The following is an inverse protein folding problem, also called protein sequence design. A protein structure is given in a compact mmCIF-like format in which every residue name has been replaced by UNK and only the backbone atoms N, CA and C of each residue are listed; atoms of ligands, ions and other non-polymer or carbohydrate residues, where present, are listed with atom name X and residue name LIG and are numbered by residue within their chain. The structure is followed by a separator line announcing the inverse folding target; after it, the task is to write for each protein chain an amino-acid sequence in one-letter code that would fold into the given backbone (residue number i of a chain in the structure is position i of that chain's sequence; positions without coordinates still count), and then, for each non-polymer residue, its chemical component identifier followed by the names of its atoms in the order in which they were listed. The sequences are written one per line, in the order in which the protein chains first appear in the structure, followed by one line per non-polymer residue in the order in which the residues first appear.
data_IF_244725596688
#
_entry.id   IF_244725596688
#
_cell.length_a   1.000
_cell.length_b   1.000
_cell.length_c   1.000
_cell.angle_alpha   90.00
_cell.angle_beta   90.00
_cell.angle_gamma   90.00
#
_symmetry.space_group_name_H-M   'P 1'
#
loop_
_entity.id
_entity.type
_entity.pdbx_description
1 polymer ?
#
# COMPACT_ATOMS: atom_id res chain seq x y z
N UNK A 1 2.12 14.00 68.84
CA UNK A 1 1.91 12.90 69.64
C UNK A 1 1.91 11.80 69.21
N UNK A 2 2.90 11.32 69.20
CA UNK A 2 4.10 10.75 69.51
C UNK A 2 3.05 10.32 71.44
N UNK A 3 4.20 9.25 71.36
CA UNK A 3 5.42 8.27 71.80
C UNK A 3 4.96 6.88 72.21
N UNK A 4 6.11 6.17 71.39
CA UNK A 4 6.81 5.04 72.22
C UNK A 4 6.52 4.43 73.45
N UNK A 5 6.84 3.38 74.07
CA UNK A 5 8.09 2.21 73.48
C UNK A 5 7.91 0.84 74.53
N UNK A 6 8.74 0.09 74.30
CA UNK A 6 9.27 -1.35 75.26
C UNK A 6 8.94 -2.45 74.86
N UNK A 7 9.55 -3.17 74.43
CA UNK A 7 10.83 -4.26 74.71
C UNK A 7 10.63 -4.98 75.74
N UNK A 8 10.47 -6.67 76.10
CA UNK A 8 11.15 -7.82 74.98
C UNK A 8 11.13 -9.19 75.88
N UNK A 9 11.81 -9.58 75.68
CA UNK A 9 11.93 -11.09 75.90
C UNK A 9 11.05 -12.58 76.01
N UNK A 10 11.49 -13.27 75.38
CA UNK A 10 12.02 -15.06 75.03
C UNK A 10 10.98 -15.87 75.45
N UNK A 11 10.65 -17.04 75.33
CA UNK A 11 11.67 -18.53 74.61
C UNK A 11 10.43 -19.32 74.03
N UNK A 12 11.42 -19.70 72.68
CA UNK A 12 12.01 -21.62 72.71
C UNK A 12 12.35 -21.75 71.44
N UNK A 13 13.50 -22.65 71.14
CA UNK A 13 14.30 -23.02 70.54
C UNK A 13 14.13 -24.39 70.55
N UNK A 14 13.94 -24.57 68.92
CA UNK A 14 14.75 -26.34 68.70
C UNK A 14 14.41 -26.14 67.12
N UNK A 15 15.57 -26.46 67.26
CA UNK A 15 16.57 -26.60 65.74
C UNK A 15 16.83 -28.47 65.17
N UNK A 16 16.47 -28.33 64.15
CA UNK A 16 17.51 -29.64 63.86
C UNK A 16 18.15 -29.28 62.32
N UNK A 17 19.60 -28.83 62.50
CA UNK A 17 20.48 -29.14 61.53
C UNK A 17 20.94 -30.33 61.05
N UNK A 18 20.81 -30.88 59.45
CA UNK A 18 22.09 -30.42 58.86
C UNK A 18 21.64 -30.79 57.13
N UNK A 19 22.16 -30.48 56.00
CA UNK A 19 23.43 -30.22 55.75
C UNK A 19 23.99 -29.87 54.98
N UNK A 20 25.12 -28.97 54.60
CA UNK A 20 25.65 -28.23 53.57
C UNK A 20 25.53 -27.46 52.11
N UNK A 21 24.83 -26.11 51.69
CA UNK A 21 25.88 -25.50 50.93
C UNK A 21 25.82 -25.67 49.83
N UNK A 22 25.20 -24.36 49.13
CA UNK A 22 26.12 -23.46 48.16
C UNK A 22 24.88 -22.11 47.99
N UNK A 23 25.65 -21.18 48.24
CA UNK A 23 24.55 -19.80 47.87
C UNK A 23 24.52 -19.32 46.64
N UNK A 24 23.31 -19.92 46.37
CA UNK A 24 22.82 -19.09 45.03
C UNK A 24 22.16 -17.56 44.98
N UNK A 25 23.04 -17.26 44.49
CA UNK A 25 22.38 -15.73 44.38
C UNK A 25 21.22 -16.04 43.04
N UNK A 26 19.94 -15.24 43.48
CA UNK A 26 19.14 -14.92 42.31
C UNK A 26 20.04 -14.09 41.50
N UNK A 27 20.21 -14.74 40.39
CA UNK A 27 20.74 -14.33 38.90
C UNK A 27 19.33 -13.70 39.22
N UNK A 28 19.08 -12.38 38.80
CA UNK A 28 18.38 -11.26 38.02
C UNK A 28 18.95 -11.58 36.83
N UNK A 29 18.03 -12.81 36.20
CA UNK A 29 18.01 -13.01 34.60
C UNK A 29 16.61 -11.54 34.12
N UNK A 30 16.76 -10.73 34.61
CA UNK A 30 15.43 -9.74 34.03
C UNK A 30 15.76 -9.70 32.04
N UNK A 31 15.54 -10.96 32.10
CA UNK A 31 14.89 -11.47 30.58
C UNK A 31 13.47 -10.89 30.55
N UNK A 32 13.59 -9.30 30.81
CA UNK A 32 12.07 -8.26 30.01
C UNK A 32 12.14 -8.95 28.51
N UNK A 33 11.44 -9.45 28.50
CA UNK A 33 10.80 -10.09 27.14
C UNK A 33 10.10 -8.89 26.92
N UNK A 34 10.60 -7.64 26.62
CA UNK A 34 10.22 -6.16 26.18
C UNK A 34 9.04 -6.80 25.20
N UNK A 35 7.74 -7.04 25.88
CA UNK A 35 6.55 -6.87 24.32
C UNK A 35 6.88 -6.34 23.23
N UNK A 36 7.10 -6.83 22.12
CA UNK A 36 7.61 -5.57 21.18
C UNK A 36 6.00 -5.27 20.88
N UNK A 37 6.36 -3.74 21.18
CA UNK A 37 5.27 -2.99 21.03
C UNK A 37 5.25 -1.68 19.80
N UNK A 38 4.18 -1.94 19.09
CA UNK A 38 4.37 -0.78 17.78
C UNK A 38 4.25 0.43 18.63
N UNK A 39 5.35 1.39 18.21
CA UNK A 39 5.07 2.65 18.20
C UNK A 39 4.76 3.62 18.18
N UNK A 40 3.58 3.74 17.36
CA UNK A 40 2.59 4.20 17.05
C UNK A 40 1.47 3.65 17.80
N UNK A 41 1.64 2.56 18.88
CA UNK A 41 0.44 1.89 19.15
C UNK A 41 -0.83 0.96 18.56
N UNK A 42 -0.52 0.84 17.45
CA UNK A 42 -0.88 0.12 16.72
C UNK A 42 -0.83 -1.30 17.06
N UNK A 43 -1.96 -1.88 17.47
CA UNK A 43 -2.12 -3.55 18.05
C UNK A 43 -1.85 -4.26 16.73
N UNK A 44 -2.54 -4.05 15.91
CA UNK A 44 -2.62 -4.85 14.66
C UNK A 44 -1.54 -5.04 13.80
N UNK A 45 -0.33 -3.74 14.19
CA UNK A 45 0.92 -3.58 13.02
C UNK A 45 1.91 -5.23 12.61
N UNK A 46 2.18 -5.17 11.87
CA UNK A 46 2.89 -5.99 10.97
C UNK A 46 3.82 -6.25 11.53
N UNK A 47 4.77 -5.25 12.03
CA UNK A 47 6.02 -5.54 12.70
C UNK A 47 5.43 -6.43 14.25
N UNK A 48 4.51 -6.46 14.63
CA UNK A 48 4.09 -7.34 16.32
C UNK A 48 3.68 -8.79 15.40
N UNK A 49 3.03 -9.13 14.29
CA UNK A 49 2.70 -10.57 13.48
C UNK A 49 3.74 -11.52 12.73
N UNK A 50 5.33 -10.54 12.79
CA UNK A 50 6.68 -11.28 12.55
C UNK A 50 7.10 -12.31 13.30
N UNK A 51 6.41 -13.70 13.72
CA UNK A 51 7.19 -14.91 14.58
C UNK A 51 8.05 -15.33 13.72
N UNK A 52 8.70 -14.57 12.38
CA UNK A 52 9.76 -14.83 11.61
C UNK A 52 10.50 -13.66 10.94
N UNK A 53 11.92 -13.75 11.54
CA UNK A 53 12.59 -12.23 11.12
C UNK A 53 12.57 -12.62 9.45
N UNK A 54 12.14 -12.67 8.46
CA UNK A 54 12.27 -12.90 7.60
C UNK A 54 11.65 -12.14 6.54
N UNK A 55 13.04 -10.91 6.47
CA UNK A 55 12.67 -9.64 6.10
C UNK A 55 12.66 -8.69 6.50
N UNK A 56 13.97 -8.30 7.27
CA UNK A 56 14.71 -7.49 7.88
C UNK A 56 14.27 -5.84 7.52
N UNK A 57 13.06 -5.36 7.16
CA UNK A 57 12.47 -4.01 7.14
C UNK A 57 13.20 -3.32 8.14
N UNK A 58 14.36 -2.75 7.23
CA UNK A 58 15.30 -1.62 7.63
C UNK A 58 14.41 -0.71 8.88
N UNK A 59 14.63 -0.63 10.05
CA UNK A 59 13.94 0.45 10.98
C UNK A 59 15.14 1.32 10.14
N UNK A 60 14.28 2.29 9.96
CA UNK A 60 14.20 3.89 9.24
C UNK A 60 15.02 4.90 10.26
N UNK A 61 16.16 4.70 10.53
CA UNK A 61 16.96 5.74 11.85
C UNK A 61 16.05 7.33 11.65
N UNK A 62 16.02 7.52 10.34
CA UNK A 62 15.31 8.71 10.08
C UNK A 62 14.17 8.85 10.37
N UNK A 63 12.95 8.42 10.08
CA UNK A 63 11.39 8.69 10.15
C UNK A 63 10.93 7.79 11.37
N UNK A 64 11.50 6.83 11.36
CA UNK A 64 11.43 6.06 12.96
C UNK A 64 11.81 6.25 13.57
N UNK A 65 12.68 7.32 14.12
CA UNK A 65 13.32 7.84 15.52
C UNK A 65 12.27 8.82 16.16
N UNK A 66 11.10 9.20 15.23
CA UNK A 66 10.23 10.06 15.93
C UNK A 66 9.31 9.44 16.61
N UNK A 67 9.15 10.10 17.89
CA UNK A 67 8.39 9.19 18.88
C UNK A 67 6.86 9.25 18.46
N UNK A 68 6.26 7.89 18.37
CA UNK A 68 4.70 7.75 17.99
C UNK A 68 5.10 7.12 16.46
N UNK A 69 5.78 7.41 15.95
CA UNK A 69 5.84 6.92 14.52
C UNK A 69 6.42 5.70 14.38
N UNK A 70 5.95 4.95 13.23
CA UNK A 70 5.81 3.68 12.89
C UNK A 70 6.10 3.23 11.54
N UNK A 71 7.33 3.32 10.57
CA UNK A 71 6.97 3.05 9.17
C UNK A 71 6.19 1.96 8.43
N UNK A 72 5.64 1.10 9.38
CA UNK A 72 4.96 0.03 9.01
C UNK A 72 3.05 0.68 8.88
N UNK A 73 2.97 1.18 9.72
CA UNK A 73 1.61 1.63 9.75
C UNK A 73 1.24 2.81 10.02
N UNK A 74 2.20 3.79 10.32
CA UNK A 74 1.82 5.62 9.73
C UNK A 74 2.26 5.93 8.27
N UNK A 75 1.68 6.72 7.74
CA UNK A 75 2.10 7.65 6.47
C UNK A 75 3.23 8.71 7.03
N UNK A 76 3.82 8.52 6.29
CA UNK A 76 5.02 8.95 6.07
C UNK A 76 5.25 10.74 6.15
N UNK A 77 3.75 10.80 5.00
CA UNK A 77 3.73 12.12 5.26
C UNK A 77 3.08 12.92 6.16
N UNK A 78 2.00 12.53 6.98
CA UNK A 78 1.17 13.30 8.14
C UNK A 78 1.32 12.59 9.68
N UNK A 79 2.43 11.19 9.52
CA UNK A 79 2.26 10.52 11.02
C UNK A 79 1.29 9.97 11.14
N UNK A 80 0.07 10.07 10.91
CA UNK A 80 -0.97 9.29 11.11
C UNK A 80 -1.10 7.41 10.58
N UNK A 81 -1.98 7.02 11.56
CA UNK A 81 -2.03 5.46 11.22
C UNK A 81 -2.71 5.45 9.89
N UNK A 82 -2.55 4.89 9.00
CA UNK A 82 -3.40 4.36 7.44
C UNK A 82 -4.40 2.99 8.00
N UNK A 83 -5.48 3.10 7.53
CA UNK A 83 -6.82 2.47 7.41
C UNK A 83 -6.23 0.73 6.63
N UNK A 84 -6.81 -0.21 7.04
CA UNK A 84 -6.64 -1.39 6.55
C UNK A 84 -8.23 -1.87 5.63
N UNK A 85 -8.73 -1.04 5.63
CA UNK A 85 -10.06 -1.17 4.67
C UNK A 85 -10.14 -1.67 3.60
N UNK A 86 -10.59 -2.39 3.06
CA UNK A 86 -10.96 -2.73 1.47
C UNK A 86 -9.61 -3.18 1.19
N UNK A 87 -8.68 -4.08 1.55
CA UNK A 87 -7.39 -4.51 0.97
C UNK A 87 -6.63 -3.59 0.77
N UNK A 88 -6.33 -2.51 2.02
CA UNK A 88 -5.36 -1.40 1.66
C UNK A 88 -5.94 -0.08 0.62
N UNK A 89 -6.86 -0.17 0.31
CA UNK A 89 -7.22 0.77 -1.31
C UNK A 89 -6.89 2.41 -1.01
N UNK A 90 -6.61 2.88 0.69
CA UNK A 90 -6.19 4.04 0.61
C UNK A 90 -4.65 4.63 0.91
N UNK A 91 -3.54 3.20 1.11
CA UNK A 91 -2.36 3.63 0.86
C UNK A 91 -1.43 3.33 0.07
N UNK A 92 -0.06 3.57 0.12
CA UNK A 92 0.97 3.10 -1.00
C UNK A 92 1.80 2.56 -0.02
N UNK A 93 2.54 1.14 -0.39
CA UNK A 93 3.56 0.89 0.42
C UNK A 93 4.88 0.81 -0.32
N UNK A 94 5.92 1.18 -0.43
CA UNK A 94 6.89 1.45 -1.03
C UNK A 94 8.22 -0.25 -1.06
N UNK A 95 7.70 -0.63 -2.32
CA UNK A 95 8.04 -2.01 -2.49
C UNK A 95 9.59 -1.80 -3.26
N UNK A 96 10.52 -0.76 -2.89
CA UNK A 96 11.79 -0.43 -3.75
C UNK A 96 12.78 -1.27 -3.00
N UNK A 97 13.74 -1.60 -3.51
CA UNK A 97 14.97 -2.40 -2.87
C UNK A 97 15.68 -1.22 -2.57
N UNK A 98 16.18 -1.22 -1.13
CA UNK A 98 17.40 -0.19 -0.99
C UNK A 98 18.52 -0.74 -0.91
N UNK A 99 19.77 -0.38 -0.75
CA UNK A 99 20.87 -1.19 -0.31
C UNK A 99 21.19 -1.97 0.86
N UNK A 100 21.46 -3.01 0.26
CA UNK A 100 21.80 -4.34 1.58
C UNK A 100 20.90 -5.02 1.26
N UNK A 101 19.71 -4.84 0.06
CA UNK A 101 18.72 -6.04 -0.02
C UNK A 101 17.25 -6.05 0.54
N UNK A 102 17.34 -4.98 1.24
CA UNK A 102 16.20 -5.23 1.95
C UNK A 102 14.75 -3.83 1.46
N UNK A 103 14.01 -4.20 1.66
CA UNK A 103 12.84 -3.39 1.17
C UNK A 103 12.44 -1.83 2.02
N UNK A 104 12.29 -0.98 1.36
CA UNK A 104 11.92 0.55 1.76
C UNK A 104 10.67 0.54 2.54
N UNK A 105 9.79 -0.21 2.32
CA UNK A 105 8.84 -0.65 3.55
C UNK A 105 7.67 0.91 3.63
N UNK A 106 8.12 1.80 3.89
CA UNK A 106 7.26 3.20 3.96
C UNK A 106 6.00 3.18 3.15
N UNK A 107 5.23 3.69 4.32
CA UNK A 107 3.90 3.64 3.61
C UNK A 107 3.26 4.90 3.51
N UNK A 108 2.38 5.72 2.58
CA UNK A 108 2.17 6.96 2.42
C UNK A 108 0.39 6.23 2.07
N UNK A 109 -0.85 7.24 2.94
CA UNK A 109 -1.82 7.38 2.57
C UNK A 109 -1.87 8.00 1.13
N UNK A 110 -2.42 7.48 0.29
CA UNK A 110 -2.60 7.91 -1.50
C UNK A 110 -3.25 9.41 -1.72
N UNK A 111 -3.70 9.75 -0.51
CA UNK A 111 -4.76 10.83 -0.65
C UNK A 111 -3.43 12.11 -0.39
N UNK A 112 -2.68 11.99 1.05
CA UNK A 112 -1.35 12.08 1.21
C UNK A 112 -0.23 12.81 0.18
N UNK A 113 -0.31 11.59 -0.35
CA UNK A 113 1.26 11.65 -1.68
C UNK A 113 0.19 12.35 -3.01
N UNK A 114 -1.11 12.19 -3.34
CA UNK A 114 -1.25 13.10 -3.96
C UNK A 114 -1.61 14.85 -4.28
N UNK A 115 -1.33 14.98 -2.80
CA UNK A 115 -1.85 16.67 -2.41
C UNK A 115 -0.85 16.94 -1.51
N UNK A 116 0.53 16.29 -1.77
CA UNK A 116 2.24 16.45 -1.77
C UNK A 116 2.85 16.64 -3.34
N UNK A 117 2.11 16.46 -4.31
CA UNK A 117 2.77 16.08 -5.87
C UNK A 117 4.13 15.20 -5.29
N UNK A 118 3.73 13.56 -4.33
CA UNK A 118 4.32 12.81 -5.04
C UNK A 118 3.70 11.87 -5.32
N UNK A 119 2.28 12.12 -5.76
CA UNK A 119 1.69 10.86 -6.59
C UNK A 119 1.11 11.45 -7.85
N UNK A 120 0.67 10.56 -8.44
CA UNK A 120 0.33 11.21 -10.21
C UNK A 120 1.09 11.38 -11.40
N UNK A 121 0.16 12.28 -11.98
CA UNK A 121 1.27 13.61 -13.10
C UNK A 121 1.62 14.70 -12.35
N UNK A 122 2.94 14.89 -11.90
CA UNK A 122 3.37 15.35 -11.96
C UNK A 122 4.80 16.29 -12.74
N UNK A 123 4.65 17.65 -13.11
CA UNK A 123 5.70 18.52 -13.84
C UNK A 123 6.46 18.69 -13.15
N UNK A 124 7.68 19.57 -13.85
CA UNK A 124 8.84 20.34 -13.31
C UNK A 124 9.77 18.96 -13.21
N UNK A 125 10.44 19.57 -12.09
CA UNK A 125 12.01 18.40 -12.05
C UNK A 125 11.28 17.04 -11.39
N UNK A 126 10.17 16.93 -10.86
CA UNK A 126 10.49 15.57 -10.05
C UNK A 126 9.70 14.78 -11.12
N UNK A 127 9.00 15.14 -12.19
CA UNK A 127 8.64 14.30 -13.60
C UNK A 127 8.09 13.03 -13.33
N UNK A 128 6.68 12.76 -12.85
CA UNK A 128 5.78 11.73 -12.35
C UNK A 128 4.64 11.47 -13.73
N UNK A 129 4.84 10.24 -14.07
CA UNK A 129 3.57 10.17 -15.19
C UNK A 129 3.08 8.62 -14.74
N UNK A 130 1.65 9.03 -13.81
CA UNK A 130 1.26 8.17 -13.22
C UNK A 130 1.71 7.33 -11.98
N UNK A 131 2.87 7.66 -11.44
CA UNK A 131 3.88 7.42 -10.49
C UNK A 131 3.97 7.98 -9.12
N UNK A 132 4.34 7.19 -8.30
CA UNK A 132 4.50 7.17 -6.59
C UNK A 132 6.37 7.68 -6.27
N UNK A 133 6.20 8.67 -5.92
CA UNK A 133 8.30 8.90 -5.63
C UNK A 133 7.54 8.78 -4.08
N UNK A 134 8.37 7.93 -3.45
CA UNK A 134 8.69 7.59 -2.10
C UNK A 134 9.66 8.51 -1.32
N UNK A 135 9.41 9.20 -0.56
CA UNK A 135 9.50 10.66 0.32
C UNK A 135 10.64 10.47 0.74
N UNK A 136 11.15 8.99 1.26
CA UNK A 136 12.51 8.46 2.12
C UNK A 136 13.94 7.95 1.33
N UNK A 137 13.45 6.81 0.15
CA UNK A 137 14.54 6.18 -0.59
C UNK A 137 14.26 6.91 -2.26
N UNK A 138 13.44 7.78 -2.58
CA UNK A 138 13.66 8.48 -3.50
C UNK A 138 13.27 7.51 -5.26
N UNK A 139 12.77 6.65 -4.58
CA UNK A 139 12.26 5.98 -5.99
C UNK A 139 10.85 5.80 -6.03
N UNK A 140 11.04 5.86 -7.22
CA UNK A 140 9.37 5.60 -8.16
C UNK A 140 8.89 4.66 -8.48
N UNK A 141 7.41 4.39 -7.95
CA UNK A 141 6.82 3.18 -8.38
C UNK A 141 5.42 3.75 -9.40
N UNK A 142 5.33 2.73 -10.38
CA UNK A 142 4.05 2.64 -11.44
C UNK A 142 2.75 2.64 -10.74
N UNK A 143 1.60 3.32 -10.84
CA UNK A 143 0.93 3.44 -9.75
C UNK A 143 -0.88 2.72 -11.08
N UNK A 144 -0.41 2.51 -12.25
CA UNK A 144 -1.40 2.11 -13.19
C UNK A 144 -2.05 0.56 -12.18
N UNK A 145 -0.89 -0.32 -11.81
CA UNK A 145 -1.65 -1.78 -11.42
C UNK A 145 -2.19 -1.19 -10.26
N UNK A 146 -1.91 -0.23 -9.14
CA UNK A 146 -2.54 0.33 -8.48
C UNK A 146 -3.94 0.74 -8.77
N UNK A 147 -4.27 1.31 -9.38
CA UNK A 147 -5.51 2.13 -9.82
C UNK A 147 -6.34 0.98 -10.88
N UNK A 148 -5.92 -0.06 -11.51
CA UNK A 148 -6.29 -1.27 -11.53
C UNK A 148 -6.83 -2.25 -10.19
N UNK A 149 -6.23 -2.78 -9.39
CA UNK A 149 -6.47 -2.77 -8.09
C UNK A 149 -7.38 -2.19 -7.43
N UNK A 150 -7.41 -0.61 -7.51
CA UNK A 150 -8.66 -0.08 -6.92
C UNK A 150 -10.06 -0.31 -7.68
N UNK A 151 -9.78 -0.58 -9.02
CA UNK A 151 -11.31 -0.74 -9.84
C UNK A 151 -11.85 -2.36 -9.33
N UNK A 152 -10.51 -3.43 -9.18
CA UNK A 152 -11.06 -4.58 -8.45
C UNK A 152 -11.66 -4.57 -7.29
N UNK A 153 -11.46 -3.80 -6.39
CA UNK A 153 -11.85 -3.67 -5.20
C UNK A 153 -13.44 -3.15 -5.18
N UNK A 154 -13.47 -2.69 -6.10
CA UNK A 154 -15.02 -1.88 -6.13
C UNK A 154 -15.97 -3.10 -6.82
N UNK A 155 -15.67 -3.75 -7.12
CA UNK A 155 -16.30 -5.00 -7.82
C UNK A 155 -16.86 -5.65 -6.39
N UNK A 156 -16.38 -5.91 -5.10
CA UNK A 156 -16.70 -6.51 -3.54
C UNK A 156 -17.36 -5.76 -2.89
N UNK A 157 -17.71 -4.24 -3.56
CA UNK A 157 -18.15 -3.13 -2.14
C UNK A 157 -19.54 -3.35 -2.91
N UNK A 158 -20.29 -3.16 -1.85
CA UNK A 158 -22.21 -2.64 -1.90
C UNK A 158 -21.90 -0.88 -1.80
N UNK A 159 -21.17 0.18 -1.07
CA UNK A 159 -21.72 1.11 -1.07
C UNK A 159 -21.36 1.92 -2.00
N UNK A 160 -22.02 2.28 -2.70
CA UNK A 160 -21.96 3.25 -3.96
C UNK A 160 -20.96 4.57 -3.03
N UNK A 161 -20.81 5.18 -2.21
CA UNK A 161 -20.28 6.55 -1.27
C UNK A 161 -18.99 5.66 -1.29
N UNK A 162 -18.56 4.87 -1.34
CA UNK A 162 -17.12 3.75 -0.81
C UNK A 162 -16.40 3.75 -2.48
N UNK A 163 -17.46 3.01 -3.41
CA UNK A 163 -16.85 2.86 -4.79
C UNK A 163 -16.50 4.05 -5.33
N UNK A 164 -17.49 5.20 -4.65
CA UNK A 164 -17.02 6.60 -5.54
C UNK A 164 -16.17 7.53 -5.24
N UNK A 165 -15.53 6.78 -3.84
CA UNK A 165 -14.14 7.43 -2.88
C UNK A 165 -13.37 6.53 -3.50
N UNK A 166 -13.16 5.38 -3.72
CA UNK A 166 -11.79 4.70 -4.02
C UNK A 166 -11.96 4.70 -5.70
N UNK A 167 -12.75 5.12 -6.49
CA UNK A 167 -12.98 5.37 -8.14
C UNK A 167 -12.07 7.21 -7.94
N UNK A 168 -12.52 7.97 -7.39
CA UNK A 168 -12.04 9.06 -7.43
C UNK A 168 -10.46 9.38 -7.33
N UNK A 169 -9.99 8.04 -6.43
CA UNK A 169 -8.61 8.03 -6.22
C UNK A 169 -8.03 7.67 -7.41
N UNK A 170 -8.62 6.84 -8.13
CA UNK A 170 -7.84 6.09 -9.29
C UNK A 170 -7.99 7.30 -10.62
N UNK A 171 -8.85 8.06 -10.44
CA UNK A 171 -8.79 9.09 -11.55
C UNK A 171 -7.38 9.69 -11.68
N UNK A 172 -7.87 10.47 -9.23
CA UNK A 172 -6.36 11.46 -10.01
C UNK A 172 -5.21 10.88 -9.48
N UNK A 173 -5.01 9.61 -9.58
CA UNK A 173 -3.77 9.10 -10.04
C UNK A 173 -3.36 8.74 -11.44
N UNK A 174 -4.46 8.97 -12.40
CA UNK A 174 -4.97 8.24 -14.06
C UNK A 174 -4.20 10.13 -14.97
N UNK A 175 -5.35 10.74 -14.09
CA UNK A 175 -5.59 11.62 -14.84
C UNK A 175 -4.06 12.62 -15.35
N UNK A 176 -4.12 13.05 -16.82
CA UNK A 176 -2.99 13.91 -17.11
C UNK A 176 -1.87 12.94 -17.98
N UNK A 177 -2.21 11.52 -17.37
CA UNK A 177 -1.22 10.92 -17.97
C UNK A 177 -0.45 10.71 -19.45
N UNK A 178 0.17 10.21 -19.98
CA UNK A 178 1.16 10.32 -20.91
C UNK A 178 1.16 8.62 -21.93
N UNK A 179 0.64 7.83 -20.64
CA UNK A 179 0.68 6.02 -20.94
C UNK A 179 -0.43 6.06 -21.07
N UNK A 180 -0.49 5.21 -22.56
CA UNK A 180 -1.36 4.59 -23.48
C UNK A 180 -2.47 4.20 -22.48
N UNK A 181 -2.17 2.96 -21.88
CA UNK A 181 -2.45 2.30 -20.35
C UNK A 181 -3.20 2.92 -19.57
N UNK A 182 -2.91 3.84 -18.90
CA UNK A 182 -3.25 4.74 -17.79
C UNK A 182 -4.46 5.51 -18.25
N UNK A 183 -4.09 6.00 -19.55
CA UNK A 183 -5.81 6.58 -19.98
C UNK A 183 -6.59 5.88 -20.61
N UNK A 184 -6.63 4.45 -20.93
CA UNK A 184 -7.88 3.59 -21.58
C UNK A 184 -8.40 3.00 -19.66
N UNK A 185 -7.24 3.14 -19.16
CA UNK A 185 -7.86 2.72 -17.22
C UNK A 185 -8.81 4.02 -16.90
N UNK A 186 -8.09 5.17 -17.09
CA UNK A 186 -8.92 6.26 -16.83
C UNK A 186 -10.18 6.13 -17.59
N UNK A 187 -10.47 6.20 -18.68
CA UNK A 187 -11.75 6.48 -19.54
C UNK A 187 -12.60 5.28 -19.11
N UNK A 188 -12.04 4.02 -18.63
CA UNK A 188 -12.90 2.88 -17.96
C UNK A 188 -13.45 3.30 -16.49
N UNK A 189 -12.64 4.10 -16.18
CA UNK A 189 -13.35 4.52 -14.60
C UNK A 189 -14.12 4.90 -14.47
N UNK A 190 -14.00 6.31 -15.42
CA UNK A 190 -14.65 7.67 -15.37
C UNK A 190 -16.21 7.13 -16.15
N UNK A 191 -16.11 6.22 -17.18
CA UNK A 191 -17.35 5.82 -17.61
C UNK A 191 -18.11 4.44 -16.59
N UNK A 192 -17.66 3.86 -15.60
CA UNK A 192 -18.22 3.43 -14.49
C UNK A 192 -18.99 4.17 -13.58
N UNK A 193 -18.20 5.51 -13.13
CA UNK A 193 -18.39 6.44 -12.30
C UNK A 193 -19.78 7.25 -12.95
N UNK A 194 -19.78 7.61 -14.11
CA UNK A 194 -20.99 8.09 -14.89
C UNK A 194 -22.13 7.44 -14.70
N UNK A 195 -22.05 5.76 -15.05
CA UNK A 195 -23.34 4.91 -14.94
C UNK A 195 -23.90 4.79 -13.10
N UNK A 196 -23.15 4.94 -12.19
CA UNK A 196 -23.27 4.95 -10.86
C UNK A 196 -24.23 5.83 -10.49
N UNK A 197 -23.37 7.51 -11.23
CA UNK A 197 -24.14 8.51 -10.83
C UNK A 197 -25.82 8.50 -11.57
N UNK A 198 -25.82 7.86 -12.32
CA UNK A 198 -26.84 7.78 -13.38
C UNK A 198 -27.81 6.70 -12.60
N UNK A 199 -27.62 5.95 -11.61
CA UNK A 199 -28.06 4.94 -10.52
C UNK A 199 -27.99 3.74 -11.46
N UNK A 200 -27.53 3.76 -12.21
CA UNK A 200 -27.27 1.75 -12.72
C UNK A 200 -26.72 1.08 -11.61
N UNK A 201 -27.28 -0.01 -11.51
CA UNK A 201 -26.46 -0.94 -10.44
C UNK A 201 -25.18 -1.31 -10.43
N UNK A 202 -24.65 -1.33 -9.15
CA UNK A 202 -23.02 -1.99 -9.55
C UNK A 202 -22.80 -3.17 -10.38
N UNK A 203 -23.38 -3.83 -10.10
CA UNK A 203 -23.16 -5.09 -11.65
C UNK A 203 -23.05 -4.62 -12.69
N UNK A 204 -24.05 -3.93 -13.13
CA UNK A 204 -24.08 -3.60 -14.51
C UNK A 204 -23.27 -2.64 -15.02
N UNK A 205 -23.04 -1.55 -13.93
CA UNK A 205 -21.89 -0.86 -13.77
C UNK A 205 -20.98 -1.14 -14.64
N UNK A 206 -19.88 -1.95 -14.14
CA UNK A 206 -18.86 -2.92 -14.19
C UNK A 206 -18.64 -3.96 -15.14
N UNK A 207 -20.08 -3.93 -16.39
CA UNK A 207 -19.88 -4.91 -17.14
C UNK A 207 -18.88 -4.52 -18.71
N UNK A 208 -18.41 -5.34 -18.63
CA UNK A 208 -17.37 -4.54 -19.95
C UNK A 208 -18.82 -4.27 -21.46
N UNK A 209 -18.94 -3.31 -22.13
CA UNK A 209 -19.75 -3.22 -23.48
C UNK A 209 -19.16 -3.94 -24.06
N UNK A 210 -19.74 -5.03 -24.52
CA UNK A 210 -19.47 -5.76 -26.12
C UNK A 210 -19.61 -4.49 -26.96
N UNK A 211 -18.20 -4.30 -28.00
CA UNK A 211 -18.23 -3.58 -29.33
C UNK A 211 -19.46 -4.27 -29.89
N UNK A 212 -20.68 -3.87 -29.76
CA UNK A 212 -21.52 -4.20 -30.72
C UNK A 212 -21.08 -3.12 -31.95
N UNK A 213 -20.70 -4.27 -32.94
CA UNK A 213 -19.94 -3.29 -34.14
C UNK A 213 -21.47 -3.01 -34.95
N UNK A 214 -21.90 -1.68 -34.94
CA UNK A 214 -23.60 -1.85 -35.66
C UNK A 214 -23.22 -1.36 -37.02
N UNK A 215 -22.44 -2.32 -37.80
CA UNK A 215 -22.03 -2.67 -39.53
C UNK A 215 -23.52 -2.89 -39.61
N UNK A 216 -24.55 -2.15 -39.70
CA UNK A 216 -25.88 -2.15 -40.60
C UNK A 216 -25.74 -1.06 -41.58
N UNK A 217 -25.85 -1.94 -42.49
CA UNK A 217 -25.68 -1.58 -43.69
C UNK A 217 -25.78 -2.86 -45.18
N UNK A 218 -27.22 -2.76 -44.99
CA UNK A 218 -28.43 -3.74 -45.90
C UNK A 218 -27.53 -3.27 -47.19
N UNK A 219 -27.32 -4.90 -48.33
CA UNK A 219 -26.85 -4.90 -49.83
C UNK A 219 -27.88 -3.66 -50.64
N UNK A 220 -27.13 -3.61 -51.69
CA UNK A 220 -26.83 -4.80 -52.80
C UNK A 220 -26.09 -4.26 -54.12
N UNK A 221 -25.30 -4.66 -54.78
CA UNK A 221 -24.62 -5.04 -56.05
C UNK A 221 -24.32 -3.88 -56.89
N UNK A 222 -23.04 -4.31 -57.58
CA UNK A 222 -22.47 -4.00 -59.32
C UNK A 222 -21.81 -2.66 -59.76
N UNK A 223 -21.21 -2.00 -60.49
CA UNK A 223 -20.06 -2.78 -60.71
C UNK A 223 -19.11 -1.63 -61.60
N UNK A 224 -17.81 -2.06 -61.84
CA UNK A 224 -16.65 -1.48 -62.82
C UNK A 224 -15.57 -0.38 -62.25
N UNK A 225 -14.71 -0.55 -62.65
CA UNK A 225 -13.70 -0.67 -64.04
C UNK A 225 -11.86 -1.42 -63.33
N UNK A 226 -11.45 -1.68 -64.47
CA UNK A 226 -10.13 -2.11 -64.29
C UNK A 226 -8.81 -1.12 -63.88
N UNK A 227 -7.88 -1.11 -63.88
CA UNK A 227 -6.46 -1.03 -63.94
C UNK A 227 -5.43 -1.12 -63.17
N UNK A 228 -4.62 -1.69 -63.05
CA UNK A 228 -3.53 -2.16 -63.82
C UNK A 228 -2.34 -2.48 -63.25
N UNK A 229 -1.56 -3.78 -62.96
CA UNK A 229 -0.47 -4.32 -62.57
C UNK A 229 0.24 -4.61 -61.84
N UNK A 230 -0.31 -5.71 -61.15
CA UNK A 230 1.46 -6.19 -60.67
C UNK A 230 2.45 -6.68 -61.39
N UNK A 231 3.06 -6.94 -61.45
CA UNK A 231 4.86 -7.22 -61.67
C UNK A 231 5.91 -6.88 -61.29
N UNK A 232 7.03 -6.94 -60.44
CA UNK A 232 7.70 -8.25 -60.37
C UNK A 232 8.78 -8.60 -59.18
N UNK A 233 8.69 -9.43 -58.88
CA UNK A 233 10.29 -9.75 -58.36
C UNK A 233 11.19 -9.06 -58.47
N UNK A 234 11.90 -8.98 -57.93
CA UNK A 234 13.31 -9.76 -56.46
C UNK A 234 14.27 -9.21 -56.47
N UNK A 235 15.00 -9.57 -55.43
CA UNK A 235 16.67 -9.49 -54.70
C UNK A 235 17.19 -8.08 -55.41
N UNK A 236 18.30 -7.29 -54.29
CA UNK A 236 19.47 -7.24 -54.27
C UNK A 236 20.01 -6.92 -52.72
N UNK A 237 20.88 -7.36 -52.33
CA UNK A 237 21.52 -7.65 -51.61
C UNK A 237 23.05 -6.83 -51.38
N UNK A 238 23.69 -6.48 -49.68
CA UNK A 238 24.80 -5.60 -49.69
C UNK A 238 25.53 -4.18 -50.36
N UNK A 239 26.41 -3.86 -49.35
CA UNK A 239 27.74 -4.14 -48.49
C UNK A 239 27.03 -4.09 -47.07
#
# INVERSE_FOLDING_TARGET
MEDLHDIDFDSDMKERTTSAGTKMQPLLSDSSFRAITCKAGNRICSSLVAENPLMETRFCDLCCSESGFCGDCCCILCSKLISLDYDGYSYIRCEATVVSSHICGHVSHLECALRAYMAGRVGGSINLDAEYLCRYCDSKMDLVPYALKLLNICTSIASYADIEKILNIGIRILRGSQKSIANELLHRIESINAKLMKGVSIQDAFKEESCVDSTANSGTSEDQNLNQKQKTLETFQYP
#
